data_IF_463903368467
#
_entry.id   IF_463903368467
#
_cell.length_a   1.000
_cell.length_b   1.000
_cell.length_c   1.000
_cell.angle_alpha   90.00
_cell.angle_beta   90.00
_cell.angle_gamma   90.00
#
_symmetry.space_group_name_H-M   'P 1'
#
loop_
_entity.id
_entity.type
_entity.pdbx_description
1 polymer ?
#
# COMPACT_ATOMS: atom_id res chain seq x y z
N UNK A 1 22.22 -12.09 1.23
CA UNK A 1 21.56 -11.77 1.61
C UNK A 1 20.56 -11.11 0.40
N UNK A 2 19.46 -11.73 -0.32
CA UNK A 2 18.95 -11.25 -1.29
C UNK A 2 17.59 -10.57 -0.49
N UNK A 3 17.64 -9.03 -1.15
CA UNK A 3 16.90 -8.23 -1.25
C UNK A 3 15.31 -8.74 -1.71
N UNK A 4 13.97 -8.23 -1.74
CA UNK A 4 13.08 -8.46 -2.59
C UNK A 4 11.56 -7.32 -1.76
N UNK A 5 10.58 -7.36 -2.99
CA UNK A 5 9.63 -6.27 -1.74
C UNK A 5 9.01 -7.14 -1.46
N UNK A 6 8.40 -6.35 -0.22
CA UNK A 6 7.63 -7.26 0.70
C UNK A 6 6.55 -7.76 -0.08
N UNK A 7 5.57 -8.89 0.95
CA UNK A 7 4.15 -9.22 0.27
C UNK A 7 3.79 -7.94 1.07
N UNK A 8 2.50 -7.86 0.54
CA UNK A 8 1.46 -7.35 0.88
C UNK A 8 0.95 -6.91 2.67
N UNK A 9 0.58 -8.58 3.27
CA UNK A 9 0.86 -8.79 4.54
C UNK A 9 2.32 -8.21 5.52
N UNK A 10 2.89 -8.50 5.02
CA UNK A 10 4.26 -7.78 5.27
C UNK A 10 4.64 -6.58 5.43
N UNK A 11 4.21 -5.53 4.56
CA UNK A 11 3.95 -4.22 4.19
C UNK A 11 2.69 -4.04 5.77
N UNK A 12 1.54 -4.41 5.41
CA UNK A 12 0.86 -3.87 6.51
C UNK A 12 0.91 -4.16 7.40
N UNK A 13 1.84 -5.70 8.09
CA UNK A 13 1.73 -5.79 9.65
C UNK A 13 3.09 -4.61 9.69
N UNK A 14 4.22 -4.37 9.18
CA UNK A 14 5.20 -3.35 9.37
C UNK A 14 4.56 -1.81 9.56
N UNK A 15 3.59 -1.49 8.51
CA UNK A 15 2.54 -0.29 8.67
C UNK A 15 2.02 0.09 10.19
N UNK A 16 1.11 -1.11 10.66
CA UNK A 16 0.73 -0.99 11.82
C UNK A 16 1.66 -0.96 12.92
N UNK A 17 2.97 -1.06 13.07
CA UNK A 17 3.67 -1.54 13.77
C UNK A 17 4.14 -2.82 14.24
N UNK A 18 3.69 -3.49 14.02
CA UNK A 18 3.65 -5.07 14.01
C UNK A 18 3.90 -5.42 16.08
N UNK A 19 3.83 -6.19 16.42
CA UNK A 19 4.09 -6.22 17.37
C UNK A 19 3.81 -5.12 18.77
N UNK A 20 4.34 -3.77 18.17
CA UNK A 20 4.13 -2.58 18.96
C UNK A 20 2.85 -1.60 18.33
N UNK A 21 2.30 -2.43 17.72
CA UNK A 21 0.86 -1.50 17.39
C UNK A 21 -0.17 -1.04 18.55
N UNK A 22 -0.26 0.73 17.97
CA UNK A 22 -1.21 0.90 18.65
C UNK A 22 -2.80 0.89 18.24
N UNK A 23 -2.69 0.19 17.14
CA UNK A 23 -4.09 0.29 16.26
C UNK A 23 -4.72 1.68 15.58
N UNK A 24 -3.42 2.29 14.43
CA UNK A 24 -3.28 3.88 14.78
C UNK A 24 -4.00 3.56 12.82
N UNK A 25 -5.00 4.69 12.40
CA UNK A 25 -5.55 4.57 11.31
C UNK A 25 -4.07 4.55 9.83
N UNK A 26 -3.41 5.73 10.76
CA UNK A 26 -2.30 5.78 9.80
C UNK A 26 -0.76 5.36 10.46
N UNK A 27 0.41 5.17 9.41
CA UNK A 27 1.49 4.31 9.73
C UNK A 27 2.04 5.60 11.34
N UNK A 28 1.77 5.28 12.53
CA UNK A 28 2.57 6.18 13.64
C UNK A 28 1.06 7.03 14.10
N UNK A 29 0.36 7.42 13.46
CA UNK A 29 -0.73 8.39 13.98
C UNK A 29 -2.32 8.05 13.84
N UNK A 30 -3.06 8.81 14.29
CA UNK A 30 -4.31 8.87 13.58
C UNK A 30 -4.56 10.10 13.13
N UNK A 31 -3.69 11.27 12.88
CA UNK A 31 -3.45 11.73 12.09
C UNK A 31 -2.83 12.19 11.19
N UNK A 32 -3.18 12.32 10.05
CA UNK A 32 -2.99 12.15 8.99
C UNK A 32 -1.29 13.08 8.37
N UNK A 33 -1.62 14.22 9.10
CA UNK A 33 -0.67 15.44 8.99
C UNK A 33 0.35 14.96 9.77
N UNK A 34 0.47 14.15 10.94
CA UNK A 34 1.65 14.10 11.52
C UNK A 34 2.80 12.84 10.69
N UNK A 35 2.32 11.90 9.87
CA UNK A 35 2.59 11.13 9.39
C UNK A 35 2.77 11.14 8.11
N UNK A 36 2.16 11.96 7.12
CA UNK A 36 2.33 11.38 5.32
C UNK A 36 2.30 12.74 4.86
N UNK A 37 2.90 12.94 3.65
CA UNK A 37 2.89 13.94 2.57
C UNK A 37 1.59 13.57 1.82
N UNK A 38 0.75 14.12 1.58
CA UNK A 38 -0.17 14.08 -0.13
C UNK A 38 -0.38 15.41 -0.42
N UNK A 39 -1.39 15.71 -1.20
CA UNK A 39 -1.57 16.84 -2.04
C UNK A 39 -1.75 18.00 -0.99
N UNK A 40 -2.52 18.37 -0.43
CA UNK A 40 -2.61 19.04 -0.10
C UNK A 40 -2.04 19.84 0.99
N UNK A 41 -0.82 19.39 1.47
CA UNK A 41 0.80 19.75 2.46
C UNK A 41 1.86 19.28 1.70
N UNK A 42 1.70 18.75 0.53
CA UNK A 42 3.20 18.38 -0.13
C UNK A 42 3.40 19.61 -1.16
N UNK A 43 2.14 20.48 -1.87
CA UNK A 43 2.31 21.29 -2.62
C UNK A 43 2.68 20.40 -4.24
N UNK A 44 1.77 19.26 -4.30
CA UNK A 44 1.99 18.30 -5.68
C UNK A 44 3.50 17.76 -5.78
N UNK A 45 4.43 17.88 -4.86
CA UNK A 45 6.11 17.13 -5.33
C UNK A 45 6.27 16.33 -3.90
N UNK A 46 6.82 15.27 -4.41
CA UNK A 46 7.37 13.96 -3.40
C UNK A 46 8.78 15.13 -3.06
N UNK A 47 8.75 14.48 -1.33
CA UNK A 47 9.29 14.94 -0.36
C UNK A 47 10.62 14.16 0.24
N UNK A 48 11.34 14.71 0.98
CA UNK A 48 12.53 13.87 1.46
C UNK A 48 11.96 13.37 2.27
N UNK A 49 12.65 11.71 2.13
CA UNK A 49 11.77 10.95 3.16
C UNK A 49 12.47 10.90 4.55
N UNK A 50 11.40 10.43 5.71
CA UNK A 50 11.99 11.23 7.02
C UNK A 50 11.19 12.41 7.39
N UNK A 51 10.62 13.24 6.26
CA UNK A 51 10.57 14.53 7.11
C UNK A 51 8.96 14.47 7.85
N UNK A 52 8.08 13.51 8.52
CA UNK A 52 7.37 12.97 8.70
C UNK A 52 7.62 12.23 10.14
N UNK A 53 6.81 11.79 11.27
CA UNK A 53 6.97 11.11 12.62
C UNK A 53 7.20 9.69 11.67
N UNK A 54 7.57 8.74 12.32
CA UNK A 54 8.10 7.50 11.81
C UNK A 54 6.69 6.49 12.83
N UNK A 55 6.40 5.29 12.56
CA UNK A 55 6.00 4.41 13.23
C UNK A 55 6.12 3.98 14.33
N UNK A 56 5.48 3.22 14.82
CA UNK A 56 6.29 2.43 16.23
C UNK A 56 7.79 1.54 15.92
N UNK A 57 7.98 1.51 15.00
CA UNK A 57 9.05 0.21 14.58
C UNK A 57 10.17 1.21 13.88
N UNK A 58 9.61 2.68 14.06
CA UNK A 58 10.96 3.39 13.36
C UNK A 58 10.98 3.73 11.90
N UNK A 59 9.70 3.09 11.31
CA UNK A 59 9.38 3.03 9.57
C UNK A 59 9.33 4.47 9.16
N UNK A 60 9.57 5.13 8.40
CA UNK A 60 8.94 6.50 8.27
C UNK A 60 8.19 6.13 6.62
N UNK A 61 7.20 7.38 5.86
CA UNK A 61 6.61 7.21 4.88
C UNK A 61 5.77 6.05 4.28
N UNK A 62 5.05 5.39 5.10
CA UNK A 62 4.57 4.56 5.13
C UNK A 62 2.96 4.53 5.03
N UNK A 63 2.63 6.25 4.95
CA UNK A 63 1.12 6.59 4.39
C UNK A 63 1.80 8.16 4.16
N UNK A 64 1.71 8.19 2.65
CA UNK A 64 1.88 9.26 1.87
C UNK A 64 3.51 9.24 1.11
N UNK A 65 3.87 10.67 0.62
CA UNK A 65 4.93 10.35 -0.41
C UNK A 65 4.73 9.95 -1.49
N UNK A 66 4.87 8.58 -1.62
CA UNK A 66 4.68 7.72 -2.65
C UNK A 66 3.98 6.10 -2.38
N UNK A 67 3.09 6.12 -3.11
CA UNK A 67 2.80 4.70 -3.26
C UNK A 67 3.93 3.12 -3.25
N UNK A 68 3.48 2.39 -2.67
CA UNK A 68 4.83 1.35 -2.37
C UNK A 68 4.55 0.41 -3.18
N UNK A 69 5.10 -0.36 -4.01
CA UNK A 69 5.26 -1.70 -4.52
C UNK A 69 4.73 -2.99 -3.11
N UNK A 70 3.81 -4.32 -3.65
CA UNK A 70 4.22 -4.99 -2.85
C UNK A 70 4.34 -6.11 -3.85
N UNK A 71 5.05 -7.26 -3.80
CA UNK A 71 5.22 -8.47 -4.56
C UNK A 71 3.71 -8.94 -4.83
N UNK A 72 2.69 -9.03 -4.46
CA UNK A 72 1.56 -9.43 -4.59
C UNK A 72 0.88 -9.00 -5.38
N UNK A 73 0.17 -10.24 -6.69
CA UNK A 73 -1.29 -9.85 -7.56
C UNK A 73 -2.22 -8.94 -6.92
N UNK A 74 -2.82 -8.31 -7.66
CA UNK A 74 -4.26 -8.35 -7.11
C UNK A 74 -5.33 -8.86 -7.17
N UNK A 75 -6.14 -9.66 -6.48
CA UNK A 75 -7.49 -10.38 -6.44
C UNK A 75 -8.28 -9.43 -5.40
N UNK A 76 -9.34 -8.83 -6.11
CA UNK A 76 -10.77 -8.36 -5.38
C UNK A 76 -10.95 -9.24 -4.16
N UNK A 77 -10.95 -10.14 -4.50
CA UNK A 77 -11.61 -11.82 -3.49
C UNK A 77 -11.01 -12.39 -2.52
N UNK A 78 -9.19 -11.99 -3.05
CA UNK A 78 -8.59 -12.41 -2.42
C UNK A 78 -8.56 -12.69 -0.60
N UNK A 79 -8.60 -13.98 0.09
CA UNK A 79 -9.06 -14.02 1.30
C UNK A 79 -10.72 -13.99 1.10
N UNK A 80 -11.69 -13.81 0.01
CA UNK A 80 -12.84 -13.91 0.38
C UNK A 80 -13.65 -14.69 -1.04
N UNK A 81 -12.90 -16.08 -1.03
CA UNK A 81 -13.67 -16.80 -2.25
C UNK A 81 -15.25 -16.65 -2.46
N UNK A 82 -15.09 -16.60 -3.52
CA UNK A 82 -16.97 -16.30 -3.80
C UNK A 82 -17.00 -18.16 -4.45
N UNK A 83 -18.38 -18.48 -3.62
CA UNK A 83 -18.93 -19.81 -3.72
C UNK A 83 -20.66 -19.58 -3.84
N UNK A 84 -20.61 -19.93 -5.40
CA UNK A 84 -21.92 -19.66 -6.07
C UNK A 84 -23.03 -18.37 -5.68
N UNK A 85 -22.07 -17.17 -5.87
CA UNK A 85 -22.32 -15.95 -5.84
C UNK A 85 -21.97 -15.33 -4.36
N UNK A 86 -21.92 -16.34 -3.40
CA UNK A 86 -22.07 -15.62 -1.73
C UNK A 86 -20.55 -15.81 -1.51
N UNK A 87 -20.26 -14.68 -0.95
CA UNK A 87 -18.47 -14.15 -0.49
C UNK A 87 -18.88 -15.19 1.28
N UNK A 88 -17.97 -16.36 1.17
CA UNK A 88 -17.19 -17.07 2.29
C UNK A 88 -16.16 -15.72 3.03
N UNK A 89 -16.51 -16.05 4.31
CA UNK A 89 -15.81 -15.15 5.13
C UNK A 89 -14.49 -15.93 5.23
N UNK A 90 -13.64 -15.83 5.02
CA UNK A 90 -11.94 -16.76 4.61
C UNK A 90 -11.68 -17.26 6.52
N UNK A 91 -11.34 -18.52 5.82
CA UNK A 91 -10.59 -18.94 7.13
C UNK A 91 -9.11 -18.23 7.10
N UNK A 92 -8.81 -17.59 8.73
CA UNK A 92 -7.73 -17.06 9.03
C UNK A 92 -6.14 -17.66 7.99
N UNK A 93 -5.92 -16.55 7.52
CA UNK A 93 -4.58 -16.60 6.67
C UNK A 93 -2.97 -16.28 7.10
N UNK A 94 -2.19 -17.66 7.08
CA UNK A 94 -0.95 -17.23 7.67
C UNK A 94 0.07 -16.77 6.31
N UNK A 95 0.49 -15.38 7.02
CA UNK A 95 1.93 -15.24 5.61
C UNK A 95 1.13 -15.40 4.05
N UNK A 96 -0.07 -14.48 3.95
CA UNK A 96 -1.01 -14.66 2.63
C UNK A 96 0.03 -13.92 1.14
N UNK A 97 0.43 -14.83 0.53
CA UNK A 97 1.20 -14.27 -0.79
C UNK A 97 0.19 -13.73 -2.35
N UNK A 98 -1.28 -13.26 -1.79
CA UNK A 98 -1.55 -13.07 -2.69
C UNK A 98 -1.84 -14.46 -3.99
N UNK A 99 -2.21 -14.04 -5.03
CA UNK A 99 -2.40 -15.17 -5.99
C UNK A 99 -1.40 -15.10 -7.09
N UNK A 100 -1.22 -16.39 -7.35
CA UNK A 100 -0.12 -17.00 -8.46
C UNK A 100 0.18 -16.05 -9.26
N UNK A 101 -1.26 -15.10 -9.76
CA UNK A 101 -0.71 -14.22 -11.39
C UNK A 101 -1.78 -13.09 -11.46
N UNK A 102 -1.80 -12.10 -11.89
CA UNK A 102 -2.59 -11.30 -12.20
C UNK A 102 -2.28 -10.52 -13.19
N UNK A 103 -3.05 -9.16 -14.04
CA UNK A 103 -2.71 -8.22 -14.36
C UNK A 103 -2.61 -7.01 -13.48
N UNK A 104 -2.38 -6.58 -12.21
CA UNK A 104 -2.17 -5.50 -11.30
C UNK A 104 -1.37 -6.04 -10.20
N UNK A 105 -0.55 -5.61 -9.76
CA UNK A 105 0.07 -5.58 -8.58
C UNK A 105 0.11 -4.62 -7.27
N UNK A 106 -0.12 -5.46 -6.48
CA UNK A 106 -0.78 -4.20 -4.88
C UNK A 106 0.34 -3.25 -4.86
N UNK A 107 -0.68 -1.99 -4.52
CA UNK A 107 0.47 -1.06 -3.82
C UNK A 107 -0.10 -0.25 -2.65
N UNK A 108 0.50 0.40 -1.81
CA UNK A 108 0.20 0.78 -0.65
C UNK A 108 0.63 1.96 0.05
N UNK A 109 0.13 2.42 0.70
CA UNK A 109 0.06 3.92 1.49
C UNK A 109 0.01 4.93 0.69
N UNK A 110 -0.76 5.21 -0.24
CA UNK A 110 -1.11 6.72 -0.62
C UNK A 110 0.00 7.45 -1.41
N UNK A 111 -0.12 8.37 -1.74
CA UNK A 111 0.97 9.27 -2.04
C UNK A 111 0.64 11.01 -2.80
N UNK A 112 1.49 11.63 -2.44
CA UNK A 112 1.14 12.95 -3.14
C UNK A 112 0.05 13.21 -4.07
N UNK A 113 -0.48 12.39 -4.67
CA UNK A 113 -1.72 12.88 -5.94
C UNK A 113 -3.19 12.80 -5.14
N UNK A 114 -2.84 12.05 -3.86
CA UNK A 114 -4.13 12.26 -3.13
C UNK A 114 -4.48 13.50 -2.62
N UNK A 115 -5.57 13.80 -2.68
CA UNK A 115 -6.08 15.03 -2.07
C UNK A 115 -6.33 14.94 -0.89
N UNK A 116 -6.87 15.93 0.01
CA UNK A 116 -7.70 16.04 1.75
C UNK A 116 -8.21 14.75 1.29
N UNK A 117 -9.70 14.63 0.62
CA UNK A 117 -10.63 13.51 0.75
C UNK A 117 -9.94 12.05 0.64
N UNK A 118 -9.30 12.05 -0.33
CA UNK A 118 -8.66 10.60 -0.79
C UNK A 118 -7.42 10.42 0.20
N UNK A 119 -6.36 11.18 0.37
CA UNK A 119 -6.05 11.10 1.12
C UNK A 119 -6.00 10.38 2.74
N UNK A 120 -7.29 10.70 2.99
CA UNK A 120 -7.74 10.21 4.65
C UNK A 120 -7.77 8.48 4.03
N UNK A 121 -8.45 8.30 2.89
CA UNK A 121 -8.34 6.97 2.63
C UNK A 121 -6.97 6.37 1.86
N UNK A 122 -6.82 6.54 0.79
CA UNK A 122 -5.77 5.66 0.45
C UNK A 122 -4.12 5.91 1.38
N UNK A 123 -4.16 6.85 2.17
CA UNK A 123 -3.11 6.15 3.23
C UNK A 123 -3.12 5.73 4.30
N UNK A 124 -4.58 5.20 4.51
CA UNK A 124 -4.73 4.37 5.55
C UNK A 124 -3.78 3.38 5.65
N UNK A 125 -3.37 2.78 6.55
CA UNK A 125 -2.80 1.33 6.64
C UNK A 125 -3.59 0.05 6.02
N UNK A 126 -4.61 -0.14 6.14
CA UNK A 126 -5.08 -0.96 5.72
C UNK A 126 -6.42 -1.31 4.21
N UNK A 127 -5.86 0.01 3.63
CA UNK A 127 -6.56 0.18 2.47
C UNK A 127 -5.20 -0.38 1.46
N UNK A 128 -6.43 -1.01 0.65
CA UNK A 128 -5.02 -1.61 -0.46
C UNK A 128 -5.98 -1.09 -2.05
N UNK A 129 -4.71 -0.54 -2.89
CA UNK A 129 -4.84 -0.09 -3.68
C UNK A 129 -4.21 -1.26 -4.86
N UNK A 130 -4.43 -1.35 -6.58
CA UNK A 130 -3.51 -2.01 -7.62
C UNK A 130 -3.17 -1.02 -8.46
N UNK A 131 -2.24 -1.67 -9.18
CA UNK A 131 -1.47 -0.77 -10.53
C UNK A 131 -0.94 -1.68 -11.35
N UNK A 132 -1.42 -1.33 -12.77
CA UNK A 132 -0.62 -2.49 -13.72
C UNK A 132 0.97 -1.90 -13.85
N UNK A 133 1.78 -2.91 -13.66
CA UNK A 133 3.24 -3.20 -13.37
C UNK A 133 3.65 -2.72 -14.92
N UNK A 134 3.09 -2.46 -15.89
CA UNK A 134 3.70 -1.61 -16.61
C UNK A 134 3.55 -0.14 -16.78
N UNK A 135 3.29 0.16 -15.56
CA UNK A 135 2.85 1.76 -15.07
C UNK A 135 1.32 2.24 -16.18
N UNK A 136 0.76 1.49 -16.87
CA UNK A 136 -0.54 1.82 -17.72
C UNK A 136 -1.64 1.61 -17.05
N UNK A 137 -2.72 2.41 -16.67
CA UNK A 137 -3.86 1.79 -17.00
C UNK A 137 -4.37 2.04 -17.54
N UNK A 138 -5.61 1.45 -18.46
CA UNK A 138 -6.72 1.80 -19.01
C UNK A 138 -7.82 2.43 -18.40
N UNK A 139 -8.38 3.18 -18.63
CA UNK A 139 -9.74 3.98 -18.13
C UNK A 139 -10.87 3.17 -18.59
N UNK A 140 -11.84 2.40 -17.74
CA UNK A 140 -13.11 1.46 -18.20
C UNK A 140 -13.84 2.44 -19.09
N UNK A 141 -13.88 2.36 -20.72
CA UNK A 141 -14.89 2.82 -21.19
C UNK A 141 -13.98 3.76 -22.93
N UNK A 142 -12.29 4.03 -22.08
CA UNK A 142 -11.56 4.89 -23.24
C UNK A 142 -10.24 3.78 -23.04
N UNK A 143 -10.00 3.11 -24.04
CA UNK A 143 -8.61 2.07 -24.01
C UNK A 143 -7.51 3.06 -24.57
N UNK A 144 -7.67 4.06 -24.63
CA UNK A 144 -6.82 5.16 -25.41
C UNK A 144 -6.05 5.87 -24.32
N UNK A 145 -6.79 6.27 -22.82
CA UNK A 145 -6.04 7.05 -22.28
C UNK A 145 -5.33 6.20 -21.05
N UNK A 146 -4.01 6.46 -21.47
CA UNK A 146 -2.75 5.71 -20.18
C UNK A 146 -2.64 6.71 -18.84
N UNK A 147 -3.02 6.05 -17.79
CA UNK A 147 -1.95 6.44 -16.83
C UNK A 147 -0.99 6.13 -16.32
N UNK A 148 0.25 6.67 -16.37
CA UNK A 148 1.62 6.36 -15.95
C UNK A 148 1.80 6.53 -14.23
N UNK A 149 1.24 5.54 -13.63
CA UNK A 149 1.92 5.88 -11.84
C UNK A 149 3.28 6.92 -11.49
N UNK A 150 3.16 8.06 -11.98
CA UNK A 150 4.68 8.71 -11.01
C UNK A 150 5.19 8.97 -10.06
N UNK A 151 4.45 8.68 -9.12
CA UNK A 151 4.15 8.69 -7.63
C UNK A 151 4.06 7.40 -6.76
N UNK A 152 4.83 6.18 -7.51
CA UNK A 152 5.28 4.86 -6.86
C UNK A 152 6.10 4.29 -6.54
N UNK A 153 6.78 4.17 -6.18
CA UNK A 153 8.05 3.64 -5.33
C UNK A 153 8.26 2.28 -4.66
N UNK A 154 9.22 1.96 -3.59
CA UNK A 154 9.24 0.60 -3.47
C UNK A 154 10.03 0.68 -2.15
N UNK A 155 9.68 -0.05 -1.29
CA UNK A 155 10.56 -0.44 -0.02
C UNK A 155 10.93 -2.24 -0.18
N UNK A 156 12.43 -2.46 0.42
CA UNK A 156 12.69 -3.73 0.35
C UNK A 156 13.23 -4.12 1.65
N UNK A 157 12.54 -5.74 1.59
CA UNK A 157 12.68 -6.64 2.75
C UNK A 157 13.62 -7.18 2.99
N UNK A 158 14.58 -7.79 3.87
CA UNK A 158 15.52 -9.37 3.56
C UNK A 158 14.58 -10.28 4.62
N UNK A 159 14.71 -11.27 4.09
CA UNK A 159 14.06 -12.19 5.20
C UNK A 159 15.03 -12.80 5.77
N UNK A 160 14.64 -12.67 7.03
CA UNK A 160 15.37 -13.73 8.27
C UNK A 160 16.05 -14.59 8.12
N UNK A 161 16.98 -15.25 7.66
CA UNK A 161 17.65 -16.55 7.92
C UNK A 161 17.16 -17.00 8.50
N UNK A 162 16.77 -18.43 8.86
CA UNK A 162 16.71 -19.47 9.89
C UNK A 162 17.73 -20.46 9.62
#
# INVERSE_FOLDING_TARGET
KTFRLPTEAEWEYAALGGKKSNGYKYAGSNTLDDVAWYLTNSGSKKKEVKGKQPNQLGLYDMSGNVNEWCSDWYDYYYGFPVVNQTVVVPTLQTNPKGPDSGTKKIVRGGSIDNDEFWGFLYCNVKYRSAINPTGYDTYPGNPTVFFKSKNTGFRLVIPLQN
#
